data_IF_624995809302
#
_entry.id   IF_624995809302
#
_cell.length_a   1.000
_cell.length_b   1.000
_cell.length_c   1.000
_cell.angle_alpha   90.00
_cell.angle_beta   90.00
_cell.angle_gamma   90.00
#
_symmetry.space_group_name_H-M   'P 1'
#
loop_
_entity.id
_entity.type
_entity.pdbx_description
1 polymer ?
#
# COMPACT_ATOMS: atom_id res chain seq x y z
N UNK A 1 5.50 29.09 -18.27
CA UNK A 1 4.30 27.93 -18.29
C UNK A 1 4.63 27.15 -20.00
N UNK A 2 5.24 26.14 -19.77
CA UNK A 2 5.38 25.84 -20.94
C UNK A 2 5.44 24.26 -20.63
N UNK A 3 5.56 23.35 -19.89
CA UNK A 3 5.24 22.07 -20.63
C UNK A 3 4.38 21.43 -20.48
N UNK A 4 4.31 20.45 -21.77
CA UNK A 4 3.74 19.72 -21.96
C UNK A 4 2.47 19.19 -20.82
N UNK A 5 1.33 19.02 -21.11
CA UNK A 5 0.29 18.57 -19.80
C UNK A 5 0.90 17.25 -18.77
N UNK A 6 0.99 16.59 -19.89
CA UNK A 6 1.18 14.93 -20.03
C UNK A 6 2.79 14.85 -19.31
N UNK A 7 3.93 15.87 -19.64
CA UNK A 7 5.05 16.05 -18.59
C UNK A 7 5.19 16.38 -17.51
N UNK A 8 4.12 17.09 -17.30
CA UNK A 8 3.92 17.72 -16.19
C UNK A 8 3.16 16.93 -14.75
N UNK A 9 2.06 16.03 -15.82
CA UNK A 9 1.25 15.27 -14.95
C UNK A 9 2.51 13.96 -14.84
N UNK A 10 3.30 13.47 -15.61
CA UNK A 10 4.34 12.17 -14.92
C UNK A 10 4.94 13.02 -14.05
N UNK A 11 5.91 14.48 -13.84
CA UNK A 11 6.44 14.83 -13.30
C UNK A 11 5.88 14.78 -11.28
N UNK A 12 4.84 15.36 -11.39
CA UNK A 12 3.78 14.95 -10.11
C UNK A 12 4.08 13.25 -9.67
N UNK A 13 3.52 12.21 -10.79
CA UNK A 13 3.56 11.27 -10.45
C UNK A 13 5.28 10.97 -9.26
N UNK A 14 6.21 10.95 -10.18
CA UNK A 14 7.17 10.98 -10.16
C UNK A 14 7.69 11.38 -8.52
N UNK A 15 7.40 12.83 -8.30
CA UNK A 15 7.02 13.20 -7.01
C UNK A 15 6.49 12.75 -5.99
N UNK A 16 5.70 12.51 -6.29
CA UNK A 16 4.81 11.80 -5.17
C UNK A 16 5.50 10.70 -4.79
N UNK A 17 5.94 9.55 -5.74
CA UNK A 17 6.83 8.54 -5.63
C UNK A 17 8.15 8.77 -4.93
N UNK A 18 8.76 9.37 -5.23
CA UNK A 18 10.39 10.17 -4.48
C UNK A 18 9.81 10.42 -3.05
N UNK A 19 8.69 10.89 -3.00
CA UNK A 19 8.76 11.65 -1.59
C UNK A 19 8.60 10.48 -0.36
N UNK A 20 8.50 8.87 -1.47
CA UNK A 20 8.02 8.22 -0.02
C UNK A 20 9.46 6.75 -0.64
N UNK A 21 10.01 7.63 -0.95
CA UNK A 21 10.83 6.48 -1.74
C UNK A 21 12.10 5.95 -0.49
N UNK A 22 12.22 4.90 0.17
CA UNK A 22 13.08 4.77 1.16
C UNK A 22 14.44 5.18 1.36
N UNK A 23 15.15 5.38 0.32
CA UNK A 23 16.73 6.18 0.11
C UNK A 23 16.39 7.61 0.55
N UNK A 24 15.00 8.74 0.45
CA UNK A 24 15.19 9.69 1.16
C UNK A 24 14.68 9.81 2.66
N UNK A 25 14.05 9.00 2.82
CA UNK A 25 13.15 8.92 4.34
C UNK A 25 13.41 7.74 5.04
N UNK A 26 14.43 7.01 4.47
CA UNK A 26 14.27 6.44 5.61
C UNK A 26 16.09 6.56 6.61
N UNK A 27 16.92 6.87 5.69
CA UNK A 27 18.39 7.10 6.22
C UNK A 27 18.22 8.31 7.44
N UNK A 28 17.40 9.22 7.65
CA UNK A 28 17.61 10.59 8.48
C UNK A 28 16.61 9.84 9.98
N UNK A 29 16.12 8.58 9.43
CA UNK A 29 15.33 8.29 10.96
C UNK A 29 16.33 6.93 11.44
N UNK A 30 17.58 6.54 10.99
CA UNK A 30 18.60 5.50 11.23
C UNK A 30 18.35 6.19 12.88
N UNK A 31 18.74 5.49 13.91
CA UNK A 31 19.44 5.68 15.20
C UNK A 31 21.01 6.64 14.89
N UNK A 32 21.03 7.10 15.51
CA UNK A 32 22.36 7.82 15.53
C UNK A 32 23.72 7.24 15.78
N UNK A 33 23.90 6.17 16.72
CA UNK A 33 24.64 5.11 17.23
C UNK A 33 24.37 4.06 15.93
N UNK A 34 25.44 3.57 14.97
CA UNK A 34 25.32 2.55 14.09
C UNK A 34 26.40 1.94 14.22
N UNK A 35 27.40 1.74 15.07
CA UNK A 35 28.68 0.96 15.09
C UNK A 35 28.48 -0.45 15.84
N UNK A 36 27.27 -0.32 16.50
CA UNK A 36 26.68 -2.05 17.37
C UNK A 36 26.32 -2.62 16.33
N UNK A 37 26.40 -3.80 17.11
CA UNK A 37 25.49 -5.30 15.90
C UNK A 37 23.96 -4.67 15.74
N UNK A 38 23.73 -5.46 14.49
CA UNK A 38 22.03 -4.86 14.29
C UNK A 38 21.35 -6.22 13.32
N UNK A 39 20.52 -6.99 13.83
CA UNK A 39 19.75 -7.75 12.85
C UNK A 39 18.47 -7.09 11.93
N UNK A 40 18.35 -7.06 10.69
CA UNK A 40 17.63 -6.35 10.20
C UNK A 40 16.39 -7.48 9.49
N UNK A 41 15.11 -7.02 10.06
CA UNK A 41 13.91 -7.97 9.84
C UNK A 41 13.14 -7.19 9.07
N UNK A 42 12.02 -7.72 8.13
CA UNK A 42 11.34 -6.70 7.23
C UNK A 42 10.28 -7.77 6.88
N UNK A 43 9.60 -6.97 6.05
CA UNK A 43 8.28 -7.63 5.02
C UNK A 43 7.56 -5.98 4.56
N UNK A 44 7.22 -6.45 2.97
CA UNK A 44 6.60 -5.57 2.60
C UNK A 44 6.76 -5.23 0.86
N UNK A 45 6.44 -4.49 -0.02
CA UNK A 45 6.81 -4.67 -1.46
C UNK A 45 8.02 -3.16 -1.35
N UNK A 46 8.17 -2.51 -0.30
CA UNK A 46 9.61 -1.92 -0.20
C UNK A 46 10.43 -2.25 0.79
N UNK A 47 10.40 -3.52 1.21
CA UNK A 47 11.15 -4.01 2.17
C UNK A 47 12.28 -4.20 2.20
N UNK A 48 13.14 -4.81 0.61
CA UNK A 48 13.83 -5.10 0.32
C UNK A 48 14.80 -3.56 -0.13
N UNK A 49 14.25 -2.85 -0.71
CA UNK A 49 14.65 -1.11 -0.76
C UNK A 49 15.15 -0.83 0.31
N UNK A 50 14.66 -0.89 1.39
CA UNK A 50 13.93 -0.24 2.85
C UNK A 50 16.01 -0.82 3.24
N UNK A 51 16.01 -2.17 3.01
CA UNK A 51 17.23 -2.91 3.86
C UNK A 51 18.25 -2.35 3.38
N UNK A 52 18.68 -2.48 1.84
CA UNK A 52 19.41 -1.88 0.80
C UNK A 52 20.06 -0.36 1.82
N UNK A 53 19.28 0.52 1.65
CA UNK A 53 19.67 1.51 2.88
C UNK A 53 20.06 1.66 4.03
N UNK A 54 19.55 0.57 5.01
CA UNK A 54 20.16 0.39 6.26
C UNK A 54 21.39 -0.30 5.89
N UNK A 55 21.87 -1.29 5.05
CA UNK A 55 22.90 -1.71 4.88
C UNK A 55 24.24 -0.91 4.41
N UNK A 56 23.22 -0.27 3.58
CA UNK A 56 24.52 0.79 3.20
C UNK A 56 25.35 1.81 4.57
N UNK A 57 23.80 1.86 5.35
CA UNK A 57 24.28 3.50 6.21
C UNK A 57 24.90 3.28 7.57
N UNK A 58 24.92 1.52 7.94
CA UNK A 58 24.85 1.02 8.71
C UNK A 58 26.92 0.60 9.23
N UNK A 59 27.26 1.25 10.33
CA UNK A 59 28.53 1.12 10.14
C UNK A 59 29.43 0.05 10.97
N UNK A 60 28.56 -0.72 11.30
CA UNK A 60 28.32 -1.59 12.74
C UNK A 60 28.58 -3.18 11.78
N UNK A 61 28.20 -3.88 12.39
CA UNK A 61 28.00 -5.48 12.17
C UNK A 61 26.23 -5.61 11.80
N UNK A 62 26.05 -5.94 10.51
CA UNK A 62 24.35 -6.04 10.27
C UNK A 62 24.17 -7.31 9.38
N UNK A 63 23.78 -7.78 9.82
CA UNK A 63 22.76 -9.17 9.02
C UNK A 63 21.30 -9.02 9.32
N UNK A 64 20.28 -10.13 8.39
CA UNK A 64 19.31 -9.98 8.56
C UNK A 64 18.70 -10.83 7.27
N UNK A 65 16.96 -10.68 7.49
CA UNK A 65 16.29 -11.61 6.43
C UNK A 65 14.89 -10.40 6.23
N UNK A 66 14.76 -9.91 5.06
CA UNK A 66 13.34 -9.57 4.64
C UNK A 66 13.12 -10.49 3.50
N UNK A 67 11.69 -10.13 3.87
CA UNK A 67 10.52 -10.31 2.23
C UNK A 67 10.10 -9.65 1.46
N UNK A 68 9.92 -9.85 0.27
CA UNK A 68 9.00 -8.89 -0.52
C UNK A 68 8.53 -9.64 -1.83
N UNK A 69 7.45 -8.95 -2.20
CA UNK A 69 6.91 -9.88 -3.34
C UNK A 69 7.79 -10.35 -4.62
N UNK A 70 7.30 -11.04 -5.28
CA UNK A 70 8.02 -11.38 -6.55
C UNK A 70 8.27 -10.36 -7.51
N UNK A 71 9.63 -9.65 -7.67
CA UNK A 71 9.71 -9.14 -8.67
C UNK A 71 10.08 -7.73 -7.81
N UNK A 72 9.93 -7.36 -6.72
CA UNK A 72 10.48 -6.19 -5.89
C UNK A 72 11.83 -6.56 -5.24
N UNK A 73 12.75 -7.71 -5.12
CA UNK A 73 13.91 -7.67 -4.51
C UNK A 73 14.99 -6.32 -5.38
N UNK A 74 16.20 -6.23 -4.11
CA UNK A 74 17.28 -5.52 -4.15
C UNK A 74 18.53 -6.02 -4.02
N UNK A 75 19.33 -5.88 -4.26
CA UNK A 75 20.48 -6.13 -4.09
C UNK A 75 21.26 -5.85 -2.53
N UNK A 76 21.57 -7.08 -1.98
CA UNK A 76 21.88 -6.67 -0.83
C UNK A 76 23.17 -7.73 -0.30
N UNK A 77 24.21 -7.59 0.32
CA UNK A 77 25.15 -8.16 0.73
C UNK A 77 25.14 -8.84 1.65
N UNK A 78 24.66 -8.61 2.87
CA UNK A 78 24.98 -9.27 4.26
C UNK A 78 23.27 -9.09 4.93
N UNK A 79 22.08 -8.76 4.09
CA UNK A 79 20.65 -8.80 4.32
C UNK A 79 20.07 -9.31 3.44
N UNK A 80 19.61 -10.90 3.57
CA UNK A 80 19.00 -11.67 2.49
C UNK A 80 17.93 -11.35 2.11
N UNK A 81 17.63 -11.12 1.47
CA UNK A 81 15.99 -11.03 0.56
C UNK A 81 15.40 -12.30 -0.34
N UNK A 82 14.00 -12.50 0.06
CA UNK A 82 13.49 -13.60 -0.43
C UNK A 82 12.21 -12.79 -0.56
N UNK A 83 12.00 -13.51 -1.85
CA UNK A 83 10.62 -12.97 -2.80
C UNK A 83 9.67 -13.85 -2.35
N UNK A 84 8.23 -13.41 -2.12
CA UNK A 84 6.82 -14.10 -1.70
C UNK A 84 5.74 -13.95 -2.52
N UNK A 85 4.67 -14.44 -2.04
CA UNK A 85 3.27 -14.34 -3.00
C UNK A 85 2.77 -13.48 -2.11
N UNK A 86 2.10 -12.38 -3.10
CA UNK A 86 1.28 -11.30 -2.70
C UNK A 86 -0.30 -11.28 -3.33
N UNK A 87 -0.83 -10.97 -2.83
CA UNK A 87 -1.56 -10.65 -1.74
C UNK A 87 -2.26 -12.24 -0.93
N UNK A 88 -1.90 -13.16 -1.63
CA UNK A 88 -2.07 -14.91 -1.16
C UNK A 88 -0.78 -15.45 -0.36
N UNK A 89 -0.58 -15.55 0.94
CA UNK A 89 0.47 -16.16 1.29
C UNK A 89 0.91 -17.39 0.83
N UNK A 90 2.61 -17.48 0.56
CA UNK A 90 2.58 -18.99 -0.03
C UNK A 90 3.72 -19.50 1.02
N UNK A 91 4.25 -21.17 0.66
CA UNK A 91 5.42 -21.54 1.35
C UNK A 91 6.29 -20.59 1.45
N UNK A 92 6.61 -19.98 0.84
CA UNK A 92 8.40 -18.68 0.78
C UNK A 92 7.81 -18.08 1.86
N UNK A 93 6.79 -17.27 1.83
CA UNK A 93 6.46 -16.36 3.21
C UNK A 93 6.05 -16.99 4.44
N UNK A 94 5.78 -18.04 4.87
CA UNK A 94 6.08 -18.88 5.80
C UNK A 94 7.36 -19.09 6.53
N UNK A 95 8.11 -19.97 5.55
CA UNK A 95 8.99 -20.42 5.97
C UNK A 95 10.40 -19.12 6.30
N UNK A 96 9.85 -17.95 5.54
CA UNK A 96 10.58 -16.62 6.43
C UNK A 96 10.51 -16.03 7.51
N UNK A 97 8.94 -16.29 7.75
CA UNK A 97 8.36 -15.54 8.98
C UNK A 97 8.69 -16.77 10.22
N UNK A 98 9.17 -18.30 9.75
CA UNK A 98 9.92 -19.17 11.08
C UNK A 98 11.38 -18.58 10.92
N UNK A 99 12.08 -18.17 10.17
CA UNK A 99 13.13 -18.27 10.56
C UNK A 99 13.78 -16.57 10.65
N UNK A 100 12.51 -15.22 10.65
CA UNK A 100 12.71 -14.23 11.14
C UNK A 100 12.58 -14.78 12.89
N UNK A 101 11.52 -15.51 13.23
CA UNK A 101 11.64 -15.57 14.80
C UNK A 101 12.52 -16.46 15.12
N UNK A 102 13.33 -17.18 14.65
CA UNK A 102 14.62 -17.98 14.96
C UNK A 102 15.67 -17.04 15.03
N UNK A 103 15.86 -15.87 13.89
CA UNK A 103 16.59 -15.23 14.32
C UNK A 103 16.56 -14.09 15.54
N UNK A 104 15.53 -13.71 16.49
CA UNK A 104 15.31 -12.93 16.93
C UNK A 104 15.15 -13.48 18.53
N UNK A 105 14.53 -14.83 18.23
CA UNK A 105 14.64 -15.38 19.75
C UNK A 105 16.06 -15.72 20.80
N UNK A 106 16.98 -15.72 20.81
CA UNK A 106 18.00 -15.27 20.99
C UNK A 106 18.87 -14.37 21.27
N UNK A 107 17.77 -12.92 21.62
CA UNK A 107 18.66 -11.66 21.79
C UNK A 107 19.01 -11.21 23.21
N UNK A 108 20.54 -10.34 23.36
CA UNK A 108 20.34 -10.03 24.66
C UNK A 108 19.75 -8.32 24.51
N UNK A 109 20.14 -7.70 25.72
CA UNK A 109 19.61 -5.83 26.38
C UNK A 109 20.08 -5.21 25.13
N UNK A 110 21.81 -5.52 24.81
CA UNK A 110 22.64 -4.98 24.04
C UNK A 110 22.21 -5.12 22.49
N UNK A 111 21.52 -6.04 22.05
CA UNK A 111 21.43 -6.33 20.48
C UNK A 111 20.10 -5.20 19.94
N UNK A 112 20.18 -4.84 18.78
CA UNK A 112 19.33 -4.10 18.15
C UNK A 112 18.47 -4.48 17.26
N UNK A 113 17.25 -4.57 17.03
CA UNK A 113 16.63 -5.30 15.99
C UNK A 113 15.63 -4.11 14.81
N UNK A 114 16.27 -3.95 13.58
CA UNK A 114 15.44 -2.31 13.12
C UNK A 114 14.40 -3.65 12.36
N UNK A 115 13.47 -3.43 12.45
CA UNK A 115 12.28 -3.99 11.84
C UNK A 115 11.71 -3.31 10.38
N UNK A 116 11.51 -3.45 9.30
CA UNK A 116 11.64 -3.05 8.28
C UNK A 116 9.57 -3.10 7.37
N UNK A 117 8.97 -1.96 7.08
CA UNK A 117 7.73 -2.40 6.93
C UNK A 117 7.25 -1.52 5.86
N UNK A 118 5.93 -2.06 5.32
CA UNK A 118 5.28 -1.47 3.79
C UNK A 118 4.29 -2.37 3.66
N UNK A 119 3.46 -1.84 2.65
CA UNK A 119 2.59 -2.43 2.05
C UNK A 119 2.73 -3.96 1.65
N UNK A 120 1.34 -4.88 1.83
CA UNK A 120 1.59 -5.59 1.45
C UNK A 120 2.15 -6.87 2.82
N UNK A 121 2.87 -6.35 3.63
CA UNK A 121 3.95 -6.88 4.73
C UNK A 121 2.86 -8.36 5.84
N UNK A 122 1.68 -7.90 5.76
CA UNK A 122 0.82 -8.82 6.63
C UNK A 122 0.90 -10.25 5.84
N UNK A 123 0.44 -9.81 4.32
CA UNK A 123 0.38 -11.26 3.90
C UNK A 123 1.92 -11.98 3.60
N UNK A 124 3.26 -10.99 3.43
CA UNK A 124 4.26 -12.01 3.21
C UNK A 124 4.56 -11.91 4.72
N UNK A 125 4.34 -11.67 5.50
CA UNK A 125 4.66 -12.25 6.70
C UNK A 125 3.95 -12.82 7.70
N UNK A 126 3.68 -14.03 7.01
CA UNK A 126 2.31 -14.52 7.52
C UNK A 126 2.88 -16.20 8.45
N UNK A 127 2.59 -16.02 9.86
CA UNK A 127 2.96 -17.24 10.26
C UNK A 127 1.71 -17.29 11.04
N UNK A 128 0.59 -18.92 11.01
CA UNK A 128 0.09 -19.28 12.57
C UNK A 128 0.42 -19.19 13.39
N UNK A 129 -0.52 -19.11 14.29
CA UNK A 129 -0.38 -19.24 15.82
C UNK A 129 0.17 -21.05 16.42
N UNK A 130 0.69 -20.74 17.26
CA UNK A 130 1.35 -22.34 17.33
C UNK A 130 -0.17 -23.53 17.37
N UNK A 131 -0.02 -25.10 17.08
CA UNK A 131 -1.20 -25.49 16.58
C UNK A 131 -2.36 -25.70 15.55
N UNK A 132 -1.87 -24.29 14.83
CA UNK A 132 -2.43 -24.10 13.94
C UNK A 132 -1.74 -24.15 12.61
N UNK A 133 -2.36 -24.46 11.82
CA UNK A 133 -1.85 -24.67 9.97
C UNK A 133 -2.26 -23.15 8.96
N UNK A 134 -1.44 -23.03 7.75
CA UNK A 134 -1.60 -21.89 7.34
C UNK A 134 -3.04 -22.50 6.22
N UNK A 135 -3.71 -23.23 6.02
CA UNK A 135 -4.60 -23.53 6.14
C UNK A 135 -5.99 -23.17 6.73
N UNK A 136 -5.51 -23.37 7.84
CA UNK A 136 -6.60 -23.16 8.69
C UNK A 136 -6.99 -21.43 8.86
N UNK A 137 -6.11 -20.51 8.72
CA UNK A 137 -6.05 -19.20 8.61
C UNK A 137 -6.25 -18.77 7.31
N UNK A 138 -5.98 -19.74 6.48
CA UNK A 138 -6.60 -19.05 4.81
C UNK A 138 -8.36 -19.55 4.85
N UNK A 139 -8.94 -20.67 5.81
CA UNK A 139 -10.00 -20.81 5.79
C UNK A 139 -11.00 -19.79 6.49
N UNK A 140 -10.46 -19.50 7.24
CA UNK A 140 -11.07 -18.54 8.27
C UNK A 140 -11.20 -16.87 7.62
N UNK A 141 -9.60 -16.49 7.00
CA UNK A 141 -10.04 -15.33 6.52
C UNK A 141 -10.69 -15.26 5.35
N UNK A 142 -10.92 -16.36 4.33
CA UNK A 142 -11.68 -16.49 3.27
C UNK A 142 -13.18 -16.49 3.98
N UNK A 143 -13.13 -16.98 4.70
CA UNK A 143 -15.13 -16.78 5.10
C UNK A 143 -15.14 -15.32 5.94
N UNK A 144 -14.28 -15.01 6.20
CA UNK A 144 -14.32 -13.84 7.17
C UNK A 144 -14.57 -12.18 5.54
N UNK A 145 -13.84 -12.98 4.76
CA UNK A 145 -13.60 -11.54 3.89
C UNK A 145 -15.15 -12.02 2.92
N UNK A 146 -15.72 -13.05 3.09
CA UNK A 146 -17.42 -13.24 2.74
C UNK A 146 -17.81 -13.06 3.70
N UNK A 147 -18.43 -12.64 4.98
CA UNK A 147 -19.37 -11.91 5.96
C UNK A 147 -19.60 -11.00 5.75
N UNK A 148 -19.40 -10.07 5.30
CA UNK A 148 -19.52 -8.76 5.25
C UNK A 148 -18.72 -8.20 6.93
N UNK A 149 -17.59 -8.48 7.44
CA UNK A 149 -17.08 -8.02 8.49
C UNK A 149 -16.53 -6.71 7.93
N UNK A 150 -15.90 -5.73 8.86
CA UNK A 150 -15.09 -4.61 8.38
C UNK A 150 -13.67 -5.07 8.39
N UNK A 151 -12.81 -4.46 8.12
CA UNK A 151 -11.26 -4.34 8.10
C UNK A 151 -11.13 -4.73 9.63
N UNK A 152 -11.36 -3.55 10.44
CA UNK A 152 -11.27 -4.07 12.06
C UNK A 152 -11.30 -5.01 12.54
N UNK A 153 -12.50 -5.84 12.17
CA UNK A 153 -13.00 -6.81 12.68
C UNK A 153 -12.17 -7.72 12.49
N UNK A 154 -11.89 -8.08 10.72
CA UNK A 154 -10.79 -9.05 9.87
C UNK A 154 -9.55 -9.65 10.58
N UNK A 155 -8.84 -7.86 11.04
CA UNK A 155 -7.68 -7.86 11.46
C UNK A 155 -7.51 -8.13 13.17
N UNK A 156 -8.78 -7.85 13.89
CA UNK A 156 -8.79 -8.39 15.08
C UNK A 156 -8.85 -9.89 14.99
N UNK A 157 -9.41 -10.88 14.03
CA UNK A 157 -8.81 -12.43 14.21
C UNK A 157 -7.67 -12.93 13.53
N UNK A 158 -7.43 -12.11 12.66
CA UNK A 158 -6.00 -12.19 11.95
C UNK A 158 -4.61 -12.15 13.01
N UNK A 159 -4.75 -10.82 13.34
CA UNK A 159 -3.72 -10.90 14.86
C UNK A 159 -3.85 -12.61 16.13
N UNK A 160 -5.08 -12.62 16.74
CA UNK A 160 -5.13 -13.46 17.65
C UNK A 160 -4.62 -15.21 16.74
N UNK A 161 -4.94 -15.27 15.65
CA UNK A 161 -4.56 -16.76 14.87
C UNK A 161 -3.19 -16.22 14.33
N UNK A 162 -2.33 -15.55 14.95
CA UNK A 162 -0.48 -15.38 14.07
C UNK A 162 0.25 -15.64 15.83
N UNK A 163 1.27 -16.04 15.26
CA UNK A 163 2.02 -16.00 16.02
C UNK A 163 3.58 -14.52 16.05
N UNK A 164 3.43 -13.65 15.03
CA UNK A 164 4.19 -12.74 14.93
C UNK A 164 3.58 -11.29 14.98
N UNK A 165 1.75 -11.37 15.00
CA UNK A 165 0.57 -9.75 14.75
C UNK A 165 0.82 -9.90 16.08
N UNK A 166 0.30 -8.19 16.13
CA UNK A 166 -0.35 -7.66 17.31
C UNK A 166 0.35 -7.05 18.42
N UNK A 167 1.70 -7.21 18.10
CA UNK A 167 3.26 -6.77 19.16
C UNK A 167 3.33 -8.61 19.32
N UNK A 168 3.44 -9.49 19.68
CA UNK A 168 4.18 -10.73 19.33
C UNK A 168 5.70 -10.43 18.74
N UNK A 169 6.15 -9.97 17.85
CA UNK A 169 7.02 -9.91 17.25
C UNK A 169 8.41 -9.22 17.98
N UNK A 170 7.92 -7.88 18.54
CA UNK A 170 8.62 -7.02 19.77
C UNK A 170 8.75 -8.21 20.81
N UNK A 171 7.45 -8.85 21.73
CA UNK A 171 7.81 -9.87 22.08
C UNK A 171 8.82 -10.78 21.88
N UNK A 172 8.97 -11.32 20.96
CA UNK A 172 9.78 -12.19 20.18
C UNK A 172 11.10 -11.47 20.21
N UNK A 173 11.49 -10.52 20.05
CA UNK A 173 12.87 -9.89 20.23
C UNK A 173 13.26 -9.35 21.67
N UNK A 174 12.09 -9.22 22.40
CA UNK A 174 12.42 -8.93 24.37
C UNK A 174 13.63 -9.95 24.07
N UNK A 175 15.12 -9.20 25.09
CA UNK A 175 15.14 -7.27 25.59
C UNK A 175 15.85 -6.49 24.83
N UNK A 176 15.84 -7.40 23.42
CA UNK A 176 16.76 -6.43 22.57
C UNK A 176 15.84 -4.97 22.24
N UNK A 177 16.21 -3.85 21.77
CA UNK A 177 15.66 -2.42 21.19
C UNK A 177 15.17 -3.00 19.68
N UNK A 178 13.61 -2.72 19.62
CA UNK A 178 13.27 -2.91 18.33
C UNK A 178 13.10 -1.03 17.81
N UNK A 179 13.41 -1.11 16.40
CA UNK A 179 13.42 -0.07 15.59
C UNK A 179 12.44 -0.34 14.71
N UNK A 180 11.06 0.13 14.40
CA UNK A 180 10.35 -0.11 13.67
C UNK A 180 9.82 0.88 13.08
N UNK A 181 10.43 0.75 11.32
CA UNK A 181 10.53 2.03 10.21
C UNK A 181 9.16 1.32 9.29
N UNK A 182 7.80 2.42 9.45
CA UNK A 182 7.21 1.86 8.17
C UNK A 182 6.55 3.12 7.09
N UNK A 183 6.70 2.52 6.03
CA UNK A 183 6.13 3.51 4.93
C UNK A 183 4.17 2.95 4.74
N UNK A 184 3.34 3.33 5.07
CA UNK A 184 2.17 3.03 5.00
C UNK A 184 1.55 3.32 3.47
N UNK A 185 0.40 1.80 3.72
CA UNK A 185 -0.60 2.44 2.82
C UNK A 185 -1.92 2.21 3.11
N UNK A 186 -1.67 1.81 4.43
CA UNK A 186 -3.28 1.97 5.08
C UNK A 186 -4.04 3.37 5.08
N UNK A 187 -5.28 3.44 5.00
CA UNK A 187 -6.30 4.67 4.63
C UNK A 187 -5.78 4.58 6.93
N UNK A 188 -5.86 6.33 7.40
CA UNK A 188 -5.52 6.40 8.48
C UNK A 188 -4.11 6.11 9.33
N UNK A 189 -3.29 5.70 8.84
CA UNK A 189 -1.96 5.65 9.22
C UNK A 189 -1.63 4.32 10.58
N UNK A 190 -2.88 3.87 11.16
CA UNK A 190 -3.21 3.39 12.30
C UNK A 190 -1.65 2.40 12.50
N UNK A 191 -0.64 2.50 12.94
CA UNK A 191 0.43 1.11 13.47
C UNK A 191 -0.16 0.18 13.63
N UNK A 192 -1.20 -0.03 14.51
CA UNK A 192 -1.97 -1.63 14.72
C UNK A 192 -2.46 -2.08 13.40
N UNK A 193 -2.84 -1.54 12.56
CA UNK A 193 -3.45 -1.86 11.35
C UNK A 193 -2.15 -2.42 9.60
N UNK A 194 -0.73 -1.41 10.22
CA UNK A 194 0.00 -1.71 9.13
C UNK A 194 0.50 -3.29 9.64
N UNK A 195 0.22 -3.87 8.60
CA UNK A 195 1.04 -5.23 8.58
C UNK A 195 0.12 -5.98 9.92
N UNK A 196 -0.63 -5.48 10.39
CA UNK A 196 -1.53 -6.15 11.67
C UNK A 196 -0.83 -5.92 12.85
N UNK A 197 0.44 -5.04 12.88
CA UNK A 197 1.18 -4.37 14.19
C UNK A 197 2.27 -5.31 14.96
N UNK A 198 3.14 -5.57 13.76
CA UNK A 198 4.21 -7.18 14.73
C UNK A 198 4.55 -6.74 15.71
N UNK A 199 5.04 -4.96 16.31
CA UNK A 199 5.71 -4.39 16.98
C UNK A 199 5.08 -3.63 17.91
N UNK A 200 3.50 -3.38 17.76
CA UNK A 200 3.00 -2.69 19.11
C UNK A 200 2.02 -3.06 19.75
N UNK A 201 1.11 -2.46 20.83
CA UNK A 201 0.27 -2.69 21.22
C UNK A 201 -1.33 -3.33 20.53
N UNK A 202 -1.88 -3.98 20.88
CA UNK A 202 -3.41 -4.73 20.17
C UNK A 202 -4.48 -4.15 21.33
N UNK A 203 -5.44 -3.22 20.98
CA UNK A 203 -6.41 -2.87 21.75
C UNK A 203 -7.12 -4.20 21.75
N UNK A 204 -7.06 -4.69 20.74
CA UNK A 204 -8.35 -6.14 21.08
C UNK A 204 -7.92 -7.34 21.37
N UNK A 205 -9.26 -8.24 21.81
CA UNK A 205 -8.85 -8.93 22.89
C UNK A 205 -8.92 -10.05 21.91
N UNK A 206 -8.60 -11.61 22.87
CA UNK A 206 -9.19 -13.11 21.90
C UNK A 206 -10.37 -12.85 22.18
N UNK A 207 -11.09 -12.54 22.76
CA UNK A 207 -12.40 -12.50 23.43
C UNK A 207 -13.17 -11.87 22.21
N UNK A 208 -12.79 -10.38 21.92
CA UNK A 208 -13.37 -10.11 20.47
C UNK A 208 -13.51 -10.34 19.53
N UNK A 209 -12.16 -11.38 19.16
CA UNK A 209 -12.01 -12.60 17.83
C UNK A 209 -13.13 -13.59 17.92
N UNK A 210 -13.29 -14.14 18.95
CA UNK A 210 -14.30 -14.96 19.41
C UNK A 210 -15.91 -14.27 19.15
N UNK A 211 -15.80 -13.16 19.48
CA UNK A 211 -17.24 -12.42 19.26
C UNK A 211 -17.24 -11.94 17.66
N UNK A 212 -16.40 -11.72 16.89
CA UNK A 212 -16.26 -11.49 15.56
C UNK A 212 -17.24 -12.81 14.58
N UNK A 213 -16.42 -13.94 15.02
CA UNK A 213 -16.51 -15.19 14.69
C UNK A 213 -17.74 -15.71 15.10
N UNK A 214 -18.69 -15.45 15.85
CA UNK A 214 -19.98 -15.65 16.39
C UNK A 214 -20.69 -14.96 15.39
N UNK A 215 -20.55 -13.39 15.43
CA UNK A 215 -21.32 -12.81 14.86
C UNK A 215 -21.62 -13.19 13.67
N UNK A 216 -20.58 -13.22 12.91
CA UNK A 216 -20.73 -14.13 11.27
C UNK A 216 -20.78 -15.14 10.95
N UNK A 217 -21.10 -15.72 12.23
CA UNK A 217 -21.43 -16.83 11.93
C UNK A 217 -20.36 -17.95 11.10
N UNK A 218 -18.74 -17.86 11.44
CA UNK A 218 -18.03 -18.17 10.49
C UNK A 218 -17.42 -19.70 11.27
N UNK A 219 -17.51 -20.47 10.45
CA UNK A 219 -17.44 -22.12 10.12
C UNK A 219 -16.03 -22.50 10.41
N UNK A 220 -15.46 -21.87 11.70
CA UNK A 220 -13.80 -21.69 11.93
C UNK A 220 -13.90 -23.35 12.62
N UNK A 221 -12.72 -24.05 11.85
CA UNK A 221 -11.98 -25.22 12.40
C UNK A 221 -11.58 -24.81 13.85
N UNK A 222 -12.19 -26.35 14.24
CA UNK A 222 -11.89 -26.51 15.33
C UNK A 222 -10.68 -26.17 16.81
N UNK A 223 -9.38 -26.32 16.12
CA UNK A 223 -8.21 -26.13 16.46
C UNK A 223 -8.04 -24.40 16.42
N UNK A 224 -9.14 -23.75 15.70
CA UNK A 224 -8.80 -22.39 15.75
C UNK A 224 -10.11 -21.85 17.15
N UNK A 225 -10.62 -22.21 17.22
CA UNK A 225 -11.63 -22.26 18.27
C UNK A 225 -10.95 -22.63 19.72
N UNK A 226 -10.33 -23.26 19.60
CA UNK A 226 -9.68 -24.12 20.82
C UNK A 226 -8.12 -23.21 21.30
N UNK A 227 -7.72 -22.97 20.16
CA UNK A 227 -6.74 -21.76 20.59
C UNK A 227 -7.26 -20.59 20.98
N UNK A 228 -7.91 -20.06 20.22
CA UNK A 228 -8.57 -18.69 20.93
C UNK A 228 -9.40 -18.65 22.19
N UNK A 229 -9.65 -19.96 22.59
CA UNK A 229 -9.67 -20.08 24.19
C UNK A 229 -8.68 -20.36 25.10
N UNK A 230 -8.01 -20.59 24.56
CA UNK A 230 -6.33 -20.89 25.58
C UNK A 230 -6.07 -19.33 25.48
N UNK A 231 -5.66 -18.97 26.75
CA UNK A 231 -4.96 -16.90 27.09
C UNK A 231 -3.95 -17.18 26.55
N UNK A 232 -2.73 -17.78 26.00
CA UNK A 232 -1.61 -17.58 25.06
C UNK A 232 -2.14 -17.37 23.74
N UNK A 233 -3.51 -16.99 23.49
CA UNK A 233 -3.58 -16.74 21.87
C UNK A 233 -4.19 -14.95 22.11
N UNK A 234 -3.69 -14.54 23.57
CA UNK A 234 -3.89 -12.78 24.05
C UNK A 234 -3.12 -12.44 23.08
N UNK A 235 -3.03 -11.21 22.30
CA UNK A 235 -2.21 -10.00 21.95
C UNK A 235 -1.16 -9.14 23.10
N UNK A 236 -0.31 -8.54 22.56
CA UNK A 236 0.73 -7.74 23.39
C UNK A 236 -0.59 -6.56 23.94
N UNK A 237 -0.62 -6.10 25.14
CA UNK A 237 -1.19 -4.85 25.72
C UNK A 237 -0.15 -3.80 25.91
N UNK A 238 -0.56 -2.62 26.02
CA UNK A 238 -0.14 -1.30 26.02
C UNK A 238 0.94 -1.17 27.16
N UNK A 239 0.01 -2.05 28.39
CA UNK A 239 1.41 -2.31 29.52
C UNK A 239 2.42 -3.10 29.38
N UNK A 240 2.21 -3.65 28.48
CA UNK A 240 3.01 -4.70 28.64
C UNK A 240 4.66 -4.54 28.88
N UNK A 241 5.34 -4.72 29.44
CA UNK A 241 7.03 -4.41 29.58
C UNK A 241 7.68 -4.62 28.35
N UNK A 242 7.72 -5.62 27.32
CA UNK A 242 8.31 -5.53 26.42
C UNK A 242 8.26 -4.94 25.06
N UNK A 243 7.07 -3.84 25.63
CA UNK A 243 7.07 -2.37 24.52
C UNK A 243 7.74 -1.20 25.10
N UNK A 244 8.06 -1.13 26.27
CA UNK A 244 9.01 -0.45 26.18
C UNK A 244 10.63 -0.31 25.93
N UNK A 245 10.66 -1.22 25.07
CA UNK A 245 12.18 -0.99 24.28
C UNK A 245 11.96 -1.27 22.38
N UNK A 246 10.42 -0.90 22.67
CA UNK A 246 9.86 -1.51 20.65
C UNK A 246 9.46 -0.05 20.19
N UNK A 247 10.12 0.52 19.57
CA UNK A 247 9.77 2.48 18.93
C UNK A 247 9.13 2.04 17.14
N UNK A 248 8.10 2.49 17.13
CA UNK A 248 7.41 2.63 16.03
C UNK A 248 7.70 4.04 15.48
N UNK A 249 8.22 4.26 14.28
CA UNK A 249 8.56 5.70 13.76
C UNK A 249 7.41 4.77 11.88
N UNK A 250 6.48 5.72 11.84
CA UNK A 250 5.99 6.11 10.34
C UNK A 250 6.79 7.17 9.39
N UNK A 251 7.75 6.69 8.33
CA UNK A 251 8.49 7.58 7.74
C UNK A 251 8.02 7.62 6.25
N UNK A 252 7.26 6.96 6.04
CA UNK A 252 6.58 7.82 4.08
C UNK A 252 4.95 7.27 4.77
N UNK A 253 3.98 8.10 4.03
CA UNK A 253 2.64 8.09 3.87
C UNK A 253 1.56 8.63 3.16
N UNK A 254 0.76 8.38 2.73
CA UNK A 254 0.07 8.98 1.04
C UNK A 254 -0.09 10.19 1.37
N UNK A 255 -0.09 10.93 2.41
CA UNK A 255 -0.63 12.49 2.41
C UNK A 255 0.69 13.13 2.34
N UNK A 256 1.93 12.79 2.55
CA UNK A 256 3.24 13.44 2.22
C UNK A 256 3.16 13.47 0.84
N UNK A 257 3.00 12.39 -0.01
CA UNK A 257 3.43 12.24 -1.50
C UNK A 257 2.17 13.18 -2.15
N UNK A 258 1.15 13.13 -2.00
CA UNK A 258 0.04 14.32 -2.30
C UNK A 258 0.73 15.38 -1.77
N UNK A 259 1.38 16.05 -0.85
CA UNK A 259 1.85 17.14 -0.42
C UNK A 259 3.44 17.33 -1.19
N UNK A 260 4.00 16.30 -1.75
CA UNK A 260 5.18 16.63 -2.61
C UNK A 260 4.86 17.39 -3.95
N UNK A 261 3.74 16.45 -4.80
CA UNK A 261 3.05 16.61 -6.14
C UNK A 261 2.30 18.21 -6.05
N UNK A 262 1.62 18.58 -5.04
CA UNK A 262 0.98 20.02 -4.73
C UNK A 262 2.33 20.67 -4.53
N UNK A 263 3.58 20.42 -3.90
CA UNK A 263 4.76 21.42 -3.99
C UNK A 263 4.97 21.63 -5.48
N UNK A 264 5.08 20.65 -5.95
CA UNK A 264 5.30 20.78 -7.65
C UNK A 264 4.64 21.08 -8.62
N UNK A 265 3.45 20.99 -8.28
CA UNK A 265 2.11 21.70 -8.89
C UNK A 265 2.32 23.44 -8.78
N UNK A 266 2.46 24.06 -7.81
CA UNK A 266 2.91 25.51 -7.36
C UNK A 266 3.48 25.91 -7.94
N UNK A 267 5.26 25.24 -8.03
CA UNK A 267 6.17 25.56 -8.36
C UNK A 267 6.02 25.75 -10.48
N UNK A 268 4.93 24.85 -10.49
CA UNK A 268 5.12 24.90 -12.75
C UNK A 268 3.66 25.88 -12.82
N UNK A 269 3.25 26.75 -11.33
CA UNK A 269 2.32 28.38 -11.29
C UNK A 269 0.92 27.26 -11.28
N UNK A 270 0.20 26.26 -10.86
CA UNK A 270 -0.90 26.20 -10.66
C UNK A 270 -1.30 25.59 -9.60
N UNK A 271 -2.42 25.71 -9.35
CA UNK A 271 -2.74 25.74 -7.59
C UNK A 271 -3.99 24.75 -7.30
N UNK A 272 -3.16 23.86 -6.89
CA UNK A 272 -3.66 22.33 -6.31
C UNK A 272 -4.50 22.20 -5.54
N UNK A 273 -5.46 21.41 -5.48
CA UNK A 273 -6.83 20.93 -4.48
C UNK A 273 -6.18 19.17 -4.25
N UNK A 274 -5.99 19.26 -3.02
CA UNK A 274 -5.76 17.54 -2.58
C UNK A 274 -6.99 17.30 -1.83
N UNK A 275 -7.61 16.13 -2.48
CA UNK A 275 -8.53 15.55 -1.71
C UNK A 275 -8.39 14.32 -0.96
N UNK A 276 -6.88 13.94 -0.71
CA UNK A 276 -6.82 12.77 0.46
C UNK A 276 -6.58 11.38 -0.26
N UNK A 277 -6.99 10.75 0.29
CA UNK A 277 -7.48 9.28 0.72
C UNK A 277 -8.88 8.64 0.29
N UNK A 278 -9.16 8.15 -0.90
CA UNK A 278 -10.40 7.92 -0.98
C UNK A 278 -10.54 6.44 -1.15
N UNK A 279 -11.32 5.64 -0.73
CA UNK A 279 -11.73 4.35 -0.61
C UNK A 279 -13.02 4.32 -1.63
N UNK A 280 -13.55 3.23 -2.22
CA UNK A 280 -14.55 2.71 -2.41
C UNK A 280 -14.51 2.10 -4.16
N UNK A 281 -15.64 1.98 -4.89
CA UNK A 281 -15.51 1.49 -6.09
C UNK A 281 -14.95 2.26 -6.95
N UNK A 282 -13.84 2.20 -7.91
CA UNK A 282 -12.69 2.78 -8.76
C UNK A 282 -13.71 3.79 -9.90
N UNK A 283 -14.66 2.97 -9.96
CA UNK A 283 -15.11 3.57 -11.57
C UNK A 283 -16.17 4.50 -10.81
N UNK A 284 -16.63 4.67 -9.67
CA UNK A 284 -17.94 5.49 -9.22
C UNK A 284 -16.53 6.68 -8.72
N UNK A 285 -15.59 5.98 -7.89
CA UNK A 285 -15.00 7.83 -7.39
C UNK A 285 -14.00 8.51 -8.85
N UNK A 286 -13.87 7.68 -9.80
CA UNK A 286 -13.77 8.83 -11.12
C UNK A 286 -14.97 9.25 -11.48
N UNK A 287 -16.11 8.89 -11.23
CA UNK A 287 -17.57 9.81 -11.63
C UNK A 287 -17.70 10.88 -10.57
N UNK A 288 -17.54 10.93 -9.57
CA UNK A 288 -17.41 12.46 -8.48
C UNK A 288 -15.61 13.31 -9.04
N UNK A 289 -15.10 12.14 -9.17
CA UNK A 289 -13.78 13.70 -9.75
C UNK A 289 -14.22 14.11 -10.83
N UNK A 290 -15.12 13.67 -11.87
CA UNK A 290 -15.70 14.24 -13.23
C UNK A 290 -16.41 15.22 -13.11
N UNK A 291 -17.01 14.97 -12.10
CA UNK A 291 -18.14 16.24 -11.54
C UNK A 291 -17.47 17.17 -10.98
N UNK A 292 -16.77 17.48 -10.37
CA UNK A 292 -15.56 18.24 -9.36
C UNK A 292 -14.72 18.80 -11.11
N UNK A 293 -14.18 18.17 -11.86
CA UNK A 293 -13.74 18.64 -13.15
C UNK A 293 -14.37 19.81 -13.54
N UNK A 294 -15.63 19.31 -14.27
CA UNK A 294 -17.02 19.61 -14.51
C UNK A 294 -17.16 21.09 -13.76
N UNK A 295 -17.19 20.97 -12.54
CA UNK A 295 -17.42 22.19 -11.94
C UNK A 295 -16.70 23.49 -11.96
N UNK A 296 -15.49 22.59 -11.89
CA UNK A 296 -14.27 23.50 -12.24
C UNK A 296 -14.21 24.40 -13.51
N UNK A 297 -14.28 23.78 -14.25
CA UNK A 297 -14.47 24.36 -16.08
C UNK A 297 -15.40 25.03 -16.11
N UNK A 298 -16.79 24.84 -15.75
CA UNK A 298 -17.93 25.43 -15.85
C UNK A 298 -18.09 26.67 -15.40
N UNK A 299 -17.75 26.92 -13.37
CA UNK A 299 -18.08 27.52 -12.69
C UNK A 299 -17.08 27.99 -11.97
N UNK A 300 -15.59 27.90 -11.81
CA UNK A 300 -14.41 28.11 -11.22
C UNK A 300 -14.26 27.91 -9.79
N UNK A 301 -15.32 26.93 -9.48
CA UNK A 301 -15.63 26.14 -8.24
C UNK A 301 -15.10 25.06 -8.04
N UNK A 302 -14.57 24.65 -6.92
CA UNK A 302 -14.04 24.98 -5.35
C UNK A 302 -12.47 26.06 -6.00
N UNK A 303 -12.17 25.67 -7.19
CA UNK A 303 -10.57 26.69 -7.30
C UNK A 303 -11.29 27.30 -8.96
N UNK A 304 -10.61 28.06 -9.52
CA UNK A 304 -10.49 28.54 -10.76
C UNK A 304 -9.41 28.02 -11.56
N UNK A 305 -9.51 27.46 -12.87
CA UNK A 305 -8.44 27.35 -13.61
C UNK A 305 -7.34 27.81 -14.08
N UNK A 306 -5.74 27.96 -14.35
CA UNK A 306 -5.59 26.37 -14.18
C UNK A 306 -5.47 25.90 -12.93
N UNK A 307 -5.63 24.99 -12.27
CA UNK A 307 -5.02 24.17 -11.04
C UNK A 307 -5.38 22.71 -11.45
N UNK A 308 -5.15 21.80 -10.05
CA UNK A 308 -4.38 20.41 -10.37
C UNK A 308 -5.52 20.31 -9.12
N UNK A 309 -6.35 19.22 -9.58
CA UNK A 309 -6.96 18.20 -8.46
C UNK A 309 -5.79 16.82 -7.80
N UNK A 310 -5.42 16.41 -7.23
CA UNK A 310 -4.83 15.40 -6.62
C UNK A 310 -5.38 14.53 -5.34
N UNK A 311 -5.48 12.94 -5.58
CA UNK A 311 -6.12 12.36 -4.68
C UNK A 311 -5.25 10.77 -4.69
N UNK A 312 -5.39 10.42 -3.57
CA UNK A 312 -4.34 9.11 -3.30
C UNK A 312 -5.57 8.10 -2.95
N UNK A 313 -5.40 7.26 -1.86
CA UNK A 313 -6.38 6.12 -1.47
C UNK A 313 -6.14 4.64 -2.34
N UNK A 314 -7.28 3.98 -1.42
CA UNK A 314 -6.89 2.27 -2.38
C UNK A 314 -8.58 1.77 -3.04
N UNK A 315 -8.79 2.15 -3.91
CA UNK A 315 -10.08 1.85 -4.52
C UNK A 315 -9.89 0.49 -5.04
N UNK A 316 -11.77 -0.21 -5.21
CA UNK A 316 -11.46 -1.47 -5.46
C UNK A 316 -11.78 -1.83 -6.88
N UNK A 317 -11.91 -2.47 -7.69
CA UNK A 317 -13.02 -3.25 -8.90
C UNK A 317 -13.78 -4.13 -8.72
N UNK A 318 -14.71 -4.43 -8.89
CA UNK A 318 -15.84 -5.14 -8.99
C UNK A 318 -15.58 -5.87 -10.13
N UNK A 319 -14.91 -6.63 -10.54
CA UNK A 319 -14.75 -7.82 -11.58
C UNK A 319 -15.51 -8.19 -12.33
N UNK A 320 -15.82 -8.14 -13.85
CA UNK A 320 -17.35 -8.53 -13.95
C UNK A 320 -16.78 -9.50 -15.60
N UNK A 321 -16.38 -8.82 -16.25
CA UNK A 321 -15.76 -9.09 -17.28
C UNK A 321 -14.19 -9.29 -17.42
N UNK A 322 -13.75 -9.59 -18.72
CA UNK A 322 -12.86 -10.83 -19.10
C UNK A 322 -11.20 -9.70 -19.04
N UNK A 323 -11.95 -8.85 -19.28
CA UNK A 323 -10.55 -7.63 -19.35
C UNK A 323 -9.30 -7.60 -18.82
N UNK A 324 -8.48 -6.84 -19.31
CA UNK A 324 -7.28 -6.64 -18.87
C UNK A 324 -7.04 -4.51 -17.67
N UNK A 325 -6.61 -5.27 -17.01
CA UNK A 325 -6.14 -3.77 -16.08
C UNK A 325 -6.21 -3.80 -14.34
N UNK A 326 -6.03 -2.68 -13.51
CA UNK A 326 -6.22 -2.36 -12.57
C UNK A 326 -7.06 -1.47 -12.40
N UNK A 327 -6.91 -1.02 -10.80
CA UNK A 327 -7.83 0.19 -10.63
C UNK A 327 -7.30 1.48 -11.16
N UNK A 328 -6.35 1.48 -11.33
CA UNK A 328 -6.16 2.94 -11.43
C UNK A 328 -6.53 2.95 -13.25
N UNK A 329 -6.01 2.07 -14.02
CA UNK A 329 -6.81 1.86 -15.31
C UNK A 329 -8.32 2.04 -15.50
N UNK A 330 -9.15 1.45 -14.50
CA UNK A 330 -10.58 1.43 -14.25
C UNK A 330 -11.25 2.89 -13.82
N UNK A 331 -10.67 3.30 -12.82
CA UNK A 331 -10.56 4.61 -12.82
C UNK A 331 -10.43 5.58 -13.92
N UNK A 332 -9.16 5.75 -14.54
CA UNK A 332 -9.31 6.52 -15.40
C UNK A 332 -10.35 6.67 -16.87
N UNK A 333 -10.42 5.21 -16.99
CA UNK A 333 -11.59 4.72 -18.18
C UNK A 333 -12.97 5.24 -17.47
N UNK A 334 -13.16 5.36 -16.49
CA UNK A 334 -14.38 5.81 -16.00
C UNK A 334 -14.61 7.38 -16.11
N UNK A 335 -13.54 7.43 -15.97
CA UNK A 335 -13.14 9.47 -15.59
C UNK A 335 -13.11 9.88 -17.07
N UNK A 336 -12.55 8.96 -18.33
CA UNK A 336 -12.81 9.43 -19.93
C UNK A 336 -14.36 9.06 -20.41
N UNK A 337 -14.96 8.36 -20.07
CA UNK A 337 -16.22 7.80 -20.47
C UNK A 337 -17.27 9.09 -19.65
N UNK A 338 -16.82 9.40 -18.72
CA UNK A 338 -17.88 10.21 -18.04
C UNK A 338 -17.58 11.64 -18.28
N UNK A 339 -16.44 12.30 -18.74
CA UNK A 339 -15.88 13.59 -19.13
C UNK A 339 -16.48 13.86 -20.98
N UNK A 340 -16.10 12.70 -21.52
CA UNK A 340 -16.39 12.46 -23.12
C UNK A 340 -15.25 13.79 -23.28
N UNK A 341 -14.37 13.91 -23.62
CA UNK A 341 -13.65 14.99 -24.25
C UNK A 341 -13.83 16.06 -23.50
N UNK A 342 -14.29 16.51 -22.42
CA UNK A 342 -14.11 18.13 -21.81
C UNK A 342 -12.48 18.69 -22.48
N UNK A 343 -12.50 19.87 -22.89
CA UNK A 343 -11.62 20.73 -23.22
C UNK A 343 -10.61 20.89 -22.32
N UNK A 344 -9.63 21.24 -22.23
CA UNK A 344 -8.24 21.37 -20.82
C UNK A 344 -8.67 20.83 -20.36
N UNK A 345 -8.73 19.38 -20.20
CA UNK A 345 -8.72 18.35 -18.60
C UNK A 345 -7.79 17.05 -19.37
N UNK A 346 -6.85 17.08 -18.96
CA UNK A 346 -6.04 15.90 -18.58
C UNK A 346 -5.66 15.23 -17.44
N UNK A 347 -5.48 13.96 -17.23
CA UNK A 347 -4.87 12.84 -15.97
C UNK A 347 -4.35 12.06 -15.92
N UNK A 348 -3.86 11.83 -15.25
CA UNK A 348 -2.95 10.45 -14.50
C UNK A 348 -3.54 9.91 -13.58
N UNK A 349 -3.46 8.70 -13.81
CA UNK A 349 -4.00 7.90 -12.65
C UNK A 349 -2.83 6.34 -12.57
N UNK A 350 -2.23 6.28 -11.26
CA UNK A 350 -0.94 5.16 -11.54
C UNK A 350 -0.89 5.07 -10.07
N UNK A 351 -0.76 3.68 -9.89
CA UNK A 351 -0.31 2.79 -8.40
C UNK A 351 1.13 3.21 -7.88
N UNK A 352 1.77 3.89 -6.79
CA UNK A 352 2.99 4.22 -6.30
C UNK A 352 4.06 2.88 -6.30
N UNK A 353 3.17 1.90 -6.31
CA UNK A 353 4.56 0.63 -6.30
C UNK A 353 4.77 0.19 -7.42
N UNK A 354 4.33 0.88 -8.85
CA UNK A 354 4.77 1.02 -10.41
C UNK A 354 3.88 0.01 -10.73
N UNK A 355 2.91 -1.08 -10.13
CA UNK A 355 2.22 -2.23 -10.74
C UNK A 355 0.71 -1.69 -10.49
N UNK A 356 -0.29 -1.52 -11.40
CA UNK A 356 -1.78 -1.49 -11.67
C UNK A 356 -2.27 -2.79 -11.91
N UNK A 357 -2.73 -3.71 -10.73
CA UNK A 357 -3.34 -5.01 -10.37
C UNK A 357 -2.43 -5.76 -10.36
N UNK A 358 -2.41 -6.19 -12.09
CA UNK A 358 -1.39 -8.23 -12.31
C UNK A 358 -0.63 -7.19 -13.48
N UNK A 359 -0.91 -6.37 -14.21
CA UNK A 359 -0.12 -5.88 -15.44
C UNK A 359 1.04 -5.24 -15.59
N UNK A 360 2.09 -5.01 -16.43
CA UNK A 360 3.39 -4.16 -16.37
C UNK A 360 3.14 -2.73 -15.88
N UNK A 361 2.14 -2.10 -16.50
CA UNK A 361 2.12 -0.58 -15.91
C UNK A 361 1.72 -0.35 -14.76
N UNK A 362 1.87 0.50 -14.09
CA UNK A 362 1.56 1.86 -12.90
C UNK A 362 0.56 2.12 -13.58
N UNK A 363 0.04 2.74 -14.47
CA UNK A 363 -1.16 3.51 -14.57
C UNK A 363 -1.45 4.02 -16.00
N UNK A 364 -2.09 4.82 -16.11
CA UNK A 364 -1.75 5.48 -17.63
C UNK A 364 -2.53 6.91 -17.64
N UNK A 365 -2.20 7.75 -18.48
CA UNK A 365 -2.71 8.85 -18.98
C UNK A 365 -3.83 9.25 -20.06
N UNK A 366 -4.68 10.45 -19.31
CA UNK A 366 -5.99 10.86 -20.39
C UNK A 366 -5.16 12.60 -21.03
N UNK A 367 -6.20 12.35 -21.81
CA UNK A 367 -5.89 13.49 -22.82
C UNK A 367 -7.57 13.92 -23.15
N UNK A 368 -7.88 15.28 -23.86
CA UNK A 368 -8.88 16.09 -23.78
C UNK A 368 -9.81 14.83 -25.12
N UNK A 369 -8.36 14.22 -26.40
CA UNK A 369 -8.58 13.49 -27.26
C UNK A 369 -8.83 12.31 -27.18
N UNK A 370 -8.29 11.79 -26.11
CA UNK A 370 -8.43 10.15 -25.69
C UNK A 370 -9.67 9.75 -26.01
N UNK A 371 -10.68 10.29 -25.74
CA UNK A 371 -12.01 9.77 -25.91
C UNK A 371 -12.30 9.77 -27.37
N UNK A 372 -12.19 10.63 -28.31
CA UNK A 372 -12.27 10.72 -29.70
C UNK A 372 -11.54 9.88 -30.35
N UNK A 373 -10.21 9.56 -29.76
CA UNK A 373 -9.03 8.97 -30.58
C UNK A 373 -9.66 7.22 -30.14
N UNK A 374 -9.84 7.02 -29.16
CA UNK A 374 -10.36 5.58 -29.03
C UNK A 374 -11.76 5.15 -29.95
N UNK A 375 -12.82 6.23 -30.11
CA UNK A 375 -13.35 5.82 -30.79
C UNK A 375 -13.58 6.23 -32.47
N UNK A 376 -12.40 6.05 -32.53
CA UNK A 376 -12.19 6.43 -34.07
C UNK A 376 -11.11 5.09 -34.46
N UNK A 377 -10.54 4.19 -33.45
CA UNK A 377 -10.37 3.11 -33.00
C UNK A 377 -11.07 1.68 -33.17
N UNK A 378 -12.34 2.38 -33.08
CA UNK A 378 -13.76 1.42 -32.81
C UNK A 378 -13.65 1.48 -31.14
N UNK A 379 -13.03 1.57 -30.29
CA UNK A 379 -13.15 1.21 -28.88
C UNK A 379 -13.94 2.19 -28.56
N UNK A 380 -15.10 1.51 -27.43
CA UNK A 380 -16.15 2.54 -26.58
C UNK A 380 -16.09 2.47 -24.97
N UNK A 381 -15.87 3.25 -24.61
CA UNK A 381 -15.02 3.58 -23.74
C UNK A 381 -15.91 2.69 -22.68
N UNK A 382 -17.52 2.58 -22.64
CA UNK A 382 -18.61 2.33 -21.99
C UNK A 382 -18.34 0.71 -22.13
N UNK A 383 -18.02 0.03 -23.23
CA UNK A 383 -18.31 -1.20 -23.57
C UNK A 383 -16.55 -1.99 -22.45
N UNK A 384 -15.51 -0.94 -23.19
CA UNK A 384 -14.32 -1.44 -22.43
C UNK A 384 -14.30 -1.43 -20.83
N UNK A 385 -15.31 -0.56 -20.01
CA UNK A 385 -15.19 -0.25 -18.59
C UNK A 385 -16.05 -1.73 -18.08
N UNK A 386 -17.35 -1.85 -18.58
CA UNK A 386 -18.09 -3.24 -18.55
C UNK A 386 -17.73 -4.19 -18.60
N UNK A 387 -16.34 -4.27 -19.42
CA UNK A 387 -15.33 -5.62 -19.75
C UNK A 387 -14.18 -5.72 -18.47
N UNK A 388 -14.34 -4.38 -17.95
CA UNK A 388 -12.84 -4.30 -16.66
C UNK A 388 -11.67 -4.38 -18.16
N UNK A 389 -11.94 -3.51 -18.88
CA UNK A 389 -10.79 -3.40 -20.00
C UNK A 389 -9.57 -2.31 -20.11
N UNK A 390 -9.43 -1.59 -19.05
CA UNK A 390 -8.85 -0.17 -18.81
C UNK A 390 -7.31 -0.62 -19.57
N UNK A 391 -6.90 -1.48 -19.31
CA UNK A 391 -5.28 -1.09 -19.41
C UNK A 391 -5.31 -1.58 -21.20
N UNK A 392 -6.24 -2.65 -22.02
CA UNK A 392 -6.46 -2.70 -22.65
C UNK A 392 -6.66 -1.51 -23.62
N UNK A 393 -7.61 -0.37 -23.79
CA UNK A 393 -8.12 0.87 -23.79
C UNK A 393 -6.90 1.86 -24.18
N UNK A 394 -5.89 1.57 -22.40
CA UNK A 394 -5.08 2.80 -22.56
C UNK A 394 -3.68 2.33 -23.72
N UNK A 395 -3.24 1.15 -23.55
CA UNK A 395 -2.78 0.66 -24.86
C UNK A 395 -2.68 0.97 -26.28
N UNK A 396 -4.28 0.36 -26.39
CA UNK A 396 -4.69 1.01 -27.66
C UNK A 396 -4.46 2.78 -28.09
N UNK A 397 -3.90 3.37 -27.23
CA UNK A 397 -3.81 5.07 -27.06
C UNK A 397 -2.49 4.83 -26.83
N UNK A 398 -1.52 3.95 -26.89
CA UNK A 398 0.04 4.29 -26.28
C UNK A 398 -0.15 5.39 -24.84
N UNK A 399 -0.74 4.91 -24.03
CA UNK A 399 -1.34 6.38 -22.91
C UNK A 399 -0.66 5.70 -21.38
N UNK A 400 -0.37 4.04 -22.09
CA UNK A 400 0.19 3.26 -20.58
C UNK A 400 1.52 4.23 -20.20
N UNK A 401 1.62 3.68 -18.76
CA UNK A 401 2.68 4.31 -17.39
C UNK A 401 3.47 3.12 -16.94
N UNK A 402 4.40 2.76 -17.59
CA UNK A 402 5.50 1.62 -17.29
C UNK A 402 6.72 2.67 -16.65
N UNK A 403 6.76 1.70 -15.33
CA UNK A 403 7.91 2.19 -14.58
C UNK A 403 8.64 1.37 -14.09
N UNK A 404 8.35 0.28 -14.54
CA UNK A 404 9.24 -0.86 -13.50
C UNK A 404 8.74 -0.86 -11.75
N UNK A 405 8.65 -1.91 -11.11
CA UNK A 405 8.44 -1.81 -9.58
C UNK A 405 9.60 -0.30 -9.05
N UNK A 406 8.40 0.59 -8.74
CA UNK A 406 9.30 1.65 -7.80
C UNK A 406 9.94 1.46 -6.45
N UNK A 407 9.47 0.40 -6.02
CA UNK A 407 10.02 -0.27 -4.48
C UNK A 407 9.60 0.95 -3.30
N UNK A 408 8.74 1.20 -3.70
CA UNK A 408 8.06 2.23 -2.06
C UNK A 408 6.09 1.85 -2.26
N UNK A 409 5.53 1.82 -1.34
CA UNK A 409 4.11 1.63 -1.74
C UNK A 409 3.52 2.85 -0.85
N UNK A 410 2.50 3.92 -1.62
CA UNK A 410 1.89 4.65 -0.67
C UNK A 410 0.52 4.82 -1.16
N UNK A 411 0.03 3.61 -1.92
CA UNK A 411 -1.36 3.59 -2.70
C UNK A 411 -1.19 3.99 -4.16
N UNK A 412 -2.57 4.30 -4.69
CA UNK A 412 -2.71 5.01 -5.44
C UNK A 412 -2.49 6.36 -5.21
N UNK A 413 -2.22 7.18 -7.01
CA UNK A 413 -1.80 8.92 -6.82
C UNK A 413 -2.72 8.63 -8.17
N UNK A 414 -3.13 10.06 -8.00
CA UNK A 414 -4.61 10.55 -8.98
C UNK A 414 -3.92 12.10 -9.27
N UNK A 415 -4.05 12.69 -10.50
CA UNK A 415 -3.85 14.20 -10.71
C UNK A 415 -4.65 14.64 -11.87
N UNK A 416 -5.43 15.12 -11.67
CA UNK A 416 -6.19 15.85 -12.82
C UNK A 416 -6.31 17.34 -13.15
N UNK A 417 -5.12 17.64 -14.18
CA UNK A 417 -4.94 19.16 -14.68
C UNK A 417 -5.98 19.38 -15.56
N UNK A 418 -6.43 21.11 -15.03
CA UNK A 418 -7.53 21.66 -15.37
C UNK A 418 -6.74 23.14 -16.02
N UNK A 419 -6.33 23.22 -17.56
CA UNK A 419 -6.55 24.47 -18.42
C UNK A 419 -7.60 25.54 -18.31
N UNK A 420 -7.00 26.76 -18.51
CA UNK A 420 -7.99 27.74 -19.06
C UNK A 420 -8.31 27.26 -20.51
N UNK A 421 -9.78 27.33 -20.70
CA UNK A 421 -9.49 27.22 -21.43
C UNK A 421 -11.16 27.90 -22.00
N UNK A 422 -11.16 29.03 -23.40
CA UNK A 422 -11.95 29.54 -23.67
C UNK A 422 -13.65 28.61 -23.66
N UNK A 423 -14.15 28.72 -22.99
CA UNK A 423 -15.25 28.43 -23.16
C UNK A 423 -16.25 29.34 -24.02
N UNK A 424 -16.48 28.29 -25.36
CA UNK A 424 -17.80 29.03 -25.49
C UNK A 424 -18.71 29.35 -25.30
#
# INVERSE_FOLDING_TARGET
MSDDPQTLLRALFDAAVAAAHPRQVLEPCLPADRSGRVIVIGAGKAAAAMAEVVEKHWEGDVSGLVVTRYGHGASCQKIEVVEAAHPVPDAAGLAVAERVLAMVSDLGEDDRVIFLLSGGGSALLALPAPGLTLADKQQVNKALLKSGATIGEMNCVRKHLSAIKGGRLAKACWPATVYTYAISDVPGDLATVIASGPTVADPTTRHDALAVLKRYAIDAPQAVLDWLDDPASETVKADDPVLSRSHFQLIAKPQQSLEAAAVKARQAGYSPLILGDLEGESREVAKVHAGIARQIVLHGQPLKPPCIILSGGETTVTVRGNGRGGRNAEFLLSLTDSLKGLPGVYALAGDTDGIDGSEDNAGALMTPDSYARAAALGLSATDELDNNNGYGYFEALDALIVTEPTRTNVNDFRAILILETPYP
#
